data_IF_389545286672
#
_entry.id   IF_389545286672
#
_cell.length_a   1.000
_cell.length_b   1.000
_cell.length_c   1.000
_cell.angle_alpha   90.00
_cell.angle_beta   90.00
_cell.angle_gamma   90.00
#
_symmetry.space_group_name_H-M   'P 1'
#
loop_
_entity.id
_entity.type
_entity.pdbx_description
1 polymer ?
#
# COMPACT_ATOMS: atom_id res chain seq x y z
N UNK A 1 12.07 3.24 15.39
CA UNK A 1 11.61 1.87 15.53
C UNK A 1 10.46 1.45 14.37
N UNK A 2 11.04 1.53 13.26
CA UNK A 2 10.67 1.08 11.80
C UNK A 2 9.35 0.27 11.72
N UNK A 3 7.95 1.16 11.64
CA UNK A 3 6.59 0.46 11.18
C UNK A 3 6.45 0.10 9.83
N UNK A 4 7.00 -0.33 8.96
CA UNK A 4 7.64 -0.86 7.55
C UNK A 4 8.10 -1.98 7.24
N UNK A 5 8.73 -3.04 8.19
CA UNK A 5 9.56 -4.40 8.70
C UNK A 5 8.34 -5.17 8.16
N UNK A 6 7.75 -5.22 7.51
CA UNK A 6 7.30 -6.83 7.55
C UNK A 6 6.76 -7.52 8.89
N UNK A 7 5.66 -7.31 9.38
CA UNK A 7 5.73 -8.33 10.59
C UNK A 7 5.74 -9.74 10.31
N UNK A 8 6.65 -10.17 11.00
CA UNK A 8 7.45 -11.85 10.98
C UNK A 8 7.57 -11.74 12.22
N UNK A 9 6.70 -12.31 12.95
CA UNK A 9 6.78 -12.50 14.52
C UNK A 9 6.14 -14.02 14.34
N UNK A 10 7.41 -14.78 14.82
CA UNK A 10 6.64 -16.58 14.80
C UNK A 10 6.54 -16.59 16.10
N UNK A 11 5.02 -17.07 16.73
CA UNK A 11 4.80 -17.98 17.60
C UNK A 11 4.97 -19.22 17.65
N UNK A 12 5.99 -19.63 18.69
CA UNK A 12 6.16 -21.28 18.68
C UNK A 12 5.44 -21.40 20.00
N UNK A 13 4.48 -21.73 20.16
CA UNK A 13 3.82 -22.83 20.69
C UNK A 13 4.13 -24.46 20.45
N UNK A 14 4.97 -24.64 21.09
CA UNK A 14 5.15 -26.27 21.66
C UNK A 14 3.92 -27.41 21.89
N UNK A 15 3.73 -28.45 20.84
CA UNK A 15 2.54 -29.77 21.22
C UNK A 15 3.02 -30.35 21.94
N UNK A 16 2.11 -30.63 22.49
CA UNK A 16 2.23 -31.63 23.70
C UNK A 16 0.43 -32.43 23.82
N UNK A 17 0.29 -33.29 23.50
CA UNK A 17 -1.29 -34.05 23.24
C UNK A 17 -2.34 -34.15 24.08
N UNK A 18 -3.33 -34.14 23.21
CA UNK A 18 -4.71 -34.39 23.44
C UNK A 18 -5.17 -35.22 24.40
N UNK A 19 -6.86 -35.14 25.38
CA UNK A 19 -8.04 -35.68 25.37
C UNK A 19 -9.17 -34.98 25.21
N UNK A 20 -10.15 -35.89 24.44
CA UNK A 20 -11.19 -35.66 23.96
C UNK A 20 -12.34 -35.08 25.29
N UNK A 21 -12.99 -34.40 25.22
CA UNK A 21 -14.12 -34.06 25.51
C UNK A 21 -14.83 -32.69 24.89
N UNK A 22 -15.64 -32.67 24.31
CA UNK A 22 -16.81 -32.41 24.03
C UNK A 22 -17.71 -31.07 24.61
N UNK A 23 -17.61 -30.32 24.66
CA UNK A 23 -18.61 -28.67 24.68
C UNK A 23 -18.25 -27.51 24.28
N UNK A 24 -19.18 -27.03 24.07
CA UNK A 24 -19.92 -25.72 23.76
C UNK A 24 -18.60 -24.78 23.08
N UNK A 25 -18.89 -23.82 21.80
CA UNK A 25 -18.35 -22.69 21.40
C UNK A 25 -18.05 -21.93 21.84
N UNK A 26 -17.34 -21.43 22.44
CA UNK A 26 -16.94 -20.17 23.11
C UNK A 26 -17.09 -18.84 22.69
N UNK A 27 -17.97 -17.75 22.51
CA UNK A 27 -17.92 -16.40 21.98
C UNK A 27 -16.79 -15.69 22.10
N UNK A 28 -16.83 -15.42 20.45
CA UNK A 28 -15.54 -14.53 20.16
C UNK A 28 -15.33 -13.83 21.02
N UNK A 29 -14.08 -13.01 21.16
CA UNK A 29 -13.19 -12.23 22.12
C UNK A 29 -14.40 -10.77 21.98
N UNK A 30 -14.57 -9.85 23.02
CA UNK A 30 -15.42 -8.92 23.06
C UNK A 30 -14.40 -8.00 22.85
N UNK A 31 -14.52 -7.04 21.86
CA UNK A 31 -13.76 -6.33 21.70
C UNK A 31 -13.86 -5.22 22.53
N UNK A 32 -12.39 -4.68 22.66
CA UNK A 32 -12.29 -3.66 24.16
C UNK A 32 -13.14 -2.54 23.95
N UNK A 33 -13.71 -1.82 25.16
CA UNK A 33 -15.10 -0.29 24.70
C UNK A 33 -14.27 0.67 24.37
N UNK A 34 -12.77 0.48 24.55
CA UNK A 34 -12.10 1.45 24.31
C UNK A 34 -11.59 1.52 22.98
N UNK A 35 -11.54 0.75 22.07
CA UNK A 35 -11.19 0.49 20.55
C UNK A 35 -12.73 1.01 19.65
N UNK A 36 -13.96 0.67 20.51
CA UNK A 36 -15.33 0.89 20.04
C UNK A 36 -15.68 2.03 20.15
N UNK A 37 -14.99 2.84 20.90
CA UNK A 37 -15.48 3.93 21.78
C UNK A 37 -14.39 5.19 20.45
N UNK A 38 -13.13 4.55 19.99
CA UNK A 38 -12.11 5.27 19.37
C UNK A 38 -12.99 5.41 17.59
N UNK A 39 -13.55 4.22 17.27
CA UNK A 39 -13.81 3.65 15.98
C UNK A 39 -15.07 4.92 15.49
N UNK A 40 -16.05 5.15 16.76
CA UNK A 40 -17.26 6.03 16.42
C UNK A 40 -16.65 7.33 15.92
N UNK A 41 -15.70 7.46 15.61
CA UNK A 41 -14.93 8.59 15.57
C UNK A 41 -14.40 8.66 14.15
N UNK A 42 -14.15 7.79 13.16
CA UNK A 42 -13.62 7.78 12.35
C UNK A 42 -14.82 8.13 10.94
N UNK A 43 -14.46 9.12 9.98
CA UNK A 43 -14.40 9.43 9.18
C UNK A 43 -14.02 10.62 8.70
N UNK A 44 -14.61 11.45 7.60
CA UNK A 44 -14.57 12.61 7.00
C UNK A 44 -14.53 14.03 7.76
N UNK A 45 -14.35 14.84 8.25
CA UNK A 45 -15.05 15.92 8.97
C UNK A 45 -15.02 17.34 7.81
N UNK A 46 -15.89 18.53 7.99
CA UNK A 46 -15.51 19.63 7.37
C UNK A 46 -15.02 20.47 8.80
N UNK A 47 -14.22 21.17 8.78
CA UNK A 47 -13.85 22.41 9.05
C UNK A 47 -14.92 23.79 8.73
N UNK A 48 -14.94 24.20 9.70
CA UNK A 48 -15.35 25.91 9.23
C UNK A 48 -15.02 26.80 8.81
N UNK A 49 -13.60 26.78 8.16
CA UNK A 49 -12.87 27.15 7.06
C UNK A 49 -12.75 26.19 5.77
N UNK A 50 -13.51 25.26 5.62
CA UNK A 50 -13.76 24.73 4.09
C UNK A 50 -12.63 23.80 4.26
N UNK A 51 -11.76 23.40 5.38
CA UNK A 51 -10.56 22.22 5.17
C UNK A 51 -11.45 20.68 5.40
N UNK A 52 -10.98 19.84 5.17
CA UNK A 52 -11.45 18.29 5.44
C UNK A 52 -10.67 17.43 5.93
N UNK A 53 -10.52 16.87 7.33
CA UNK A 53 -9.68 16.15 7.92
C UNK A 53 -10.59 15.09 7.71
N UNK A 54 -9.97 13.98 7.90
CA UNK A 54 -10.17 12.53 7.16
C UNK A 54 -9.37 11.69 8.85
N UNK A 55 -10.25 11.17 9.61
CA UNK A 55 -9.88 10.64 10.82
C UNK A 55 -10.20 9.00 10.38
N UNK A 56 -8.84 7.95 10.64
CA UNK A 56 -9.34 6.43 10.59
C UNK A 56 -8.69 5.85 11.78
N UNK A 57 -8.86 4.64 11.68
CA UNK A 57 -7.65 3.96 13.27
C UNK A 57 -6.49 4.08 12.38
N UNK A 58 -5.56 3.75 13.16
CA UNK A 58 -4.27 3.63 13.52
C UNK A 58 -3.86 2.06 13.08
N UNK A 59 -2.46 1.62 13.59
CA UNK A 59 -1.80 0.37 13.75
C UNK A 59 -2.81 -0.26 15.04
N UNK A 60 -2.34 0.41 16.23
CA UNK A 60 -3.92 0.08 17.05
C UNK A 60 -5.24 0.75 17.12
N UNK A 61 -5.81 -0.14 17.38
CA UNK A 61 -7.12 -0.08 17.14
C UNK A 61 -7.69 1.00 17.77
N UNK A 62 -7.25 1.55 18.84
CA UNK A 62 -7.69 2.58 20.20
C UNK A 62 -6.54 3.68 19.77
N UNK A 63 -6.02 3.72 19.29
CA UNK A 63 -4.97 5.24 18.39
C UNK A 63 -6.23 5.30 17.23
N UNK A 64 -5.97 6.76 16.98
CA UNK A 64 -6.38 7.14 15.79
C UNK A 64 -5.14 8.20 14.77
N UNK A 65 -5.54 7.80 13.49
CA UNK A 65 -5.04 9.19 12.84
C UNK A 65 -5.35 9.92 11.71
N UNK A 66 -5.02 11.24 12.06
CA UNK A 66 -5.78 12.27 10.99
C UNK A 66 -5.32 12.51 9.88
N UNK A 67 -5.35 13.03 8.72
CA UNK A 67 -5.33 13.00 7.68
C UNK A 67 -5.43 14.65 6.94
N UNK A 68 -5.27 15.32 6.12
CA UNK A 68 -5.50 16.48 5.24
C UNK A 68 -4.98 16.52 3.99
N UNK A 69 -5.86 16.93 3.23
CA UNK A 69 -5.82 17.12 1.51
C UNK A 69 -4.37 17.11 1.06
N UNK A 70 -3.52 18.54 1.91
CA UNK A 70 -2.20 18.62 1.67
C UNK A 70 -1.21 17.29 2.11
N UNK A 71 -1.57 16.37 2.60
CA UNK A 71 -0.85 15.60 3.05
C UNK A 71 -0.09 15.55 4.62
N UNK A 72 -0.45 16.72 5.09
CA UNK A 72 -0.16 16.46 6.94
C UNK A 72 -1.08 15.70 7.70
N UNK A 73 -0.62 15.05 8.64
CA UNK A 73 -1.03 13.51 9.57
C UNK A 73 -0.40 13.67 10.41
N UNK A 74 -0.98 13.06 11.30
CA UNK A 74 -0.81 13.00 12.96
C UNK A 74 -1.54 11.44 13.31
N UNK A 75 -0.75 10.50 14.68
CA UNK A 75 -1.14 10.06 15.01
C UNK A 75 -2.26 10.31 16.64
N UNK A 76 -2.96 10.04 16.69
CA UNK A 76 -4.02 11.29 17.81
C UNK A 76 -3.63 9.36 19.00
N UNK A 77 -3.23 9.68 19.82
CA UNK A 77 -3.64 8.96 21.39
C UNK A 77 -4.21 9.50 22.33
N UNK A 78 -4.82 8.37 23.10
CA UNK A 78 -5.05 8.97 24.68
C UNK A 78 -4.22 8.85 25.30
N UNK A 79 -4.47 10.71 26.20
CA UNK A 79 -3.53 10.87 27.36
C UNK A 79 -4.09 11.69 27.84
N UNK A 80 -4.57 10.96 29.33
CA UNK A 80 -5.21 11.76 30.72
C UNK A 80 -6.99 11.99 30.12
N UNK A 81 -7.18 11.64 29.54
CA UNK A 81 -8.98 11.99 28.95
C UNK A 81 -8.97 12.96 27.55
N UNK A 82 -7.61 12.94 27.07
CA UNK A 82 -7.62 14.38 25.96
C UNK A 82 -6.80 13.53 24.63
N UNK A 83 -7.33 13.44 23.65
CA UNK A 83 -6.52 13.65 22.37
C UNK A 83 -5.26 14.20 22.18
N UNK A 84 -4.37 13.51 21.76
CA UNK A 84 -2.40 14.14 21.51
C UNK A 84 -2.09 13.70 20.38
N UNK A 85 -1.78 14.81 19.61
CA UNK A 85 -1.35 14.22 18.35
C UNK A 85 0.16 14.30 17.96
N UNK A 86 0.90 13.94 17.39
CA UNK A 86 2.49 13.85 16.88
C UNK A 86 2.58 13.61 15.41
N UNK A 87 3.42 14.56 15.08
CA UNK A 87 3.40 14.75 13.84
C UNK A 87 4.20 13.18 13.08
N UNK A 88 3.41 13.19 11.64
CA UNK A 88 3.29 12.20 10.83
C UNK A 88 3.15 10.59 11.88
N UNK A 89 4.64 10.09 11.48
CA UNK A 89 4.81 8.93 11.91
C UNK A 89 6.14 9.05 12.52
N UNK A 90 6.79 10.15 13.36
CA UNK A 90 7.94 10.96 14.17
C UNK A 90 7.80 10.50 15.50
N UNK A 91 6.66 10.25 16.35
CA UNK A 91 6.09 10.38 17.37
C UNK A 91 6.28 11.78 18.44
N UNK A 92 7.01 12.46 17.46
CA UNK A 92 7.24 13.77 18.01
C UNK A 92 5.74 14.48 18.11
N UNK A 93 5.33 15.47 19.05
CA UNK A 93 4.59 16.67 19.33
C UNK A 93 4.24 17.61 17.77
N UNK A 94 3.25 17.88 17.47
CA UNK A 94 2.92 18.34 16.97
C UNK A 94 1.60 19.88 17.14
N UNK A 95 1.64 20.14 18.28
CA UNK A 95 0.90 21.28 19.02
C UNK A 95 -0.95 21.00 18.38
N UNK A 96 -0.75 20.01 17.75
CA UNK A 96 -2.03 19.94 17.09
C UNK A 96 -3.13 19.44 18.54
N UNK A 97 -4.48 20.01 18.59
CA UNK A 97 -5.54 19.56 19.43
C UNK A 97 -6.53 18.89 18.49
N UNK A 98 -7.05 17.94 19.20
CA UNK A 98 -8.11 17.30 18.77
C UNK A 98 -8.87 17.05 19.80
N UNK A 99 -10.11 17.51 20.00
CA UNK A 99 -11.09 16.77 20.75
C UNK A 99 -12.30 16.39 19.61
N UNK A 100 -13.23 15.23 19.73
CA UNK A 100 -14.55 14.97 19.22
C UNK A 100 -15.60 15.07 20.77
N UNK A 101 -16.81 15.13 19.71
CA UNK A 101 -18.27 14.72 20.42
C UNK A 101 -18.17 13.08 21.31
N UNK A 102 -19.07 13.40 21.88
CA UNK A 102 -19.89 12.19 21.51
C UNK A 102 -20.25 11.32 20.68
N UNK A 103 -20.59 10.06 20.19
CA UNK A 103 -20.24 9.10 19.09
C UNK A 103 -21.47 9.94 18.29
N UNK A 104 -22.54 10.04 19.16
CA UNK A 104 -24.07 10.46 18.43
C UNK A 104 -24.27 12.45 17.59
N UNK A 105 -22.66 12.95 18.45
CA UNK A 105 -23.07 14.71 17.85
C UNK A 105 -22.50 14.63 16.50
N UNK A 106 -21.61 13.52 16.22
CA UNK A 106 -20.78 13.80 14.67
C UNK A 106 -20.01 15.34 14.59
N UNK A 107 -19.30 15.53 15.64
CA UNK A 107 -18.69 16.88 16.02
C UNK A 107 -17.16 16.48 15.84
N UNK A 108 -16.01 17.63 15.24
CA UNK A 108 -14.82 17.52 15.65
C UNK A 108 -14.35 18.85 16.35
N UNK A 109 -13.44 19.38 17.06
CA UNK A 109 -12.80 20.47 17.36
C UNK A 109 -11.14 20.27 16.99
N UNK A 110 -10.82 20.75 15.55
CA UNK A 110 -9.27 20.46 15.11
C UNK A 110 -8.92 21.59 14.81
N UNK A 111 -7.66 21.91 15.95
CA UNK A 111 -6.70 22.85 16.08
C UNK A 111 -7.95 23.98 16.16
N UNK A 112 -8.22 23.86 16.74
CA UNK A 112 -9.37 25.48 17.32
C UNK A 112 -10.33 25.35 16.03
N UNK A 113 -9.99 24.89 15.36
CA UNK A 113 -11.55 24.87 14.40
C UNK A 113 -12.57 23.90 14.67
N UNK A 114 -13.58 24.27 14.76
CA UNK A 114 -15.15 23.33 14.57
C UNK A 114 -15.04 22.38 13.56
N UNK A 115 -16.01 21.19 13.33
CA UNK A 115 -15.77 20.94 12.51
C UNK A 115 -17.28 19.90 12.20
N UNK A 116 -17.83 19.23 11.17
CA UNK A 116 -18.94 18.23 11.30
C UNK A 116 -18.50 16.98 10.52
N UNK A 117 -18.84 15.66 10.77
CA UNK A 117 -18.75 15.01 9.54
C UNK A 117 -19.46 14.86 8.29
N UNK A 118 -18.78 14.84 7.73
CA UNK A 118 -19.75 14.23 6.49
C UNK A 118 -20.07 13.27 6.00
N UNK A 119 -21.54 13.60 5.62
CA UNK A 119 -22.37 12.00 5.12
C UNK A 119 -21.91 11.92 3.77
N UNK A 120 -22.08 10.08 3.67
CA UNK A 120 -21.52 9.78 2.62
C UNK A 120 -22.69 8.46 2.53
N UNK A 121 -22.77 8.34 0.77
CA UNK A 121 -24.14 7.30 0.60
C UNK A 121 -22.96 6.04 0.51
N UNK A 122 -23.18 5.14 1.38
CA UNK A 122 -22.30 3.96 2.20
C UNK A 122 -23.13 2.60 1.94
N UNK A 123 -22.61 1.67 0.97
CA UNK A 123 -23.32 0.41 0.47
C UNK A 123 -22.31 -0.47 0.85
N UNK A 124 -22.82 -1.32 2.11
CA UNK A 124 -21.73 -2.60 2.44
C UNK A 124 -22.14 -3.44 1.73
N UNK A 125 -21.15 -4.16 1.42
CA UNK A 125 -20.96 -5.58 0.17
C UNK A 125 -20.71 -6.80 0.69
N UNK A 126 -21.06 -8.04 -0.01
CA UNK A 126 -20.29 -9.04 -0.03
C UNK A 126 -20.26 -9.43 -1.53
N UNK A 127 -18.98 -10.07 -2.47
CA UNK A 127 -19.30 -10.10 -3.54
C UNK A 127 -18.49 -11.34 -3.80
N UNK A 128 -19.19 -12.44 -4.95
CA UNK A 128 -18.23 -13.75 -5.17
C UNK A 128 -17.05 -13.56 -5.90
N UNK A 129 -15.86 -14.38 -5.31
CA UNK A 129 -14.23 -14.74 -6.22
C UNK A 129 -13.96 -15.89 -6.13
N UNK A 130 -13.50 -16.33 -7.36
CA UNK A 130 -13.25 -17.67 -7.40
C UNK A 130 -14.18 -18.74 -5.83
N UNK A 131 -15.35 -18.18 -6.00
CA UNK A 131 -16.35 -19.19 -4.80
C UNK A 131 -16.01 -18.46 -3.56
N UNK A 132 -15.13 -17.40 -3.22
CA UNK A 132 -14.96 -16.88 -2.03
C UNK A 132 -16.11 -15.54 -1.60
N UNK A 133 -16.65 -15.74 -0.71
CA UNK A 133 -17.27 -14.08 -0.02
C UNK A 133 -16.45 -13.09 0.16
N UNK A 134 -16.21 -12.08 -0.59
CA UNK A 134 -15.40 -11.37 -0.33
C UNK A 134 -15.70 -9.85 0.15
N UNK A 135 -15.39 -9.54 1.23
CA UNK A 135 -16.27 -8.49 1.88
C UNK A 135 -15.89 -7.09 1.34
N UNK A 136 -16.76 -6.27 0.84
CA UNK A 136 -17.11 -4.74 0.54
C UNK A 136 -17.67 -3.37 0.56
N UNK A 137 -17.15 -2.53 -0.07
CA UNK A 137 -17.86 -1.02 0.40
C UNK A 137 -17.20 -0.07 -0.42
N UNK A 138 -18.65 0.19 -0.95
CA UNK A 138 -19.10 1.55 -2.08
C UNK A 138 -19.26 2.88 -1.18
N UNK A 139 -18.28 3.53 -1.57
CA UNK A 139 -18.07 4.87 -0.72
C UNK A 139 -18.76 6.13 -1.81
N UNK A 140 -19.68 7.05 -1.68
CA UNK A 140 -20.05 7.93 -2.49
C UNK A 140 -20.50 9.18 -2.00
N UNK A 141 -19.76 10.05 -2.63
CA UNK A 141 -20.35 11.60 -2.14
C UNK A 141 -22.11 11.44 -2.04
N UNK A 142 -22.86 12.18 -1.59
CA UNK A 142 -24.24 12.32 -0.95
C UNK A 142 -24.70 12.86 -2.03
N UNK A 143 -26.10 12.55 -2.52
CA UNK A 143 -26.79 12.89 -3.68
C UNK A 143 -27.09 12.26 -4.82
N UNK A 144 -27.04 12.74 -5.95
CA UNK A 144 -27.72 12.30 -7.56
C UNK A 144 -26.61 12.10 -8.15
N UNK A 145 -25.53 13.24 -8.71
CA UNK A 145 -24.95 13.51 -8.95
C UNK A 145 -23.72 12.08 -9.74
N UNK A 146 -23.15 12.10 -11.10
CA UNK A 146 -22.89 10.88 -11.44
C UNK A 146 -21.02 11.50 -10.94
N UNK A 147 -20.46 10.23 -10.20
CA UNK A 147 -18.92 10.65 -9.85
C UNK A 147 -18.25 9.41 -10.71
N UNK A 148 -16.96 9.84 -10.37
CA UNK A 148 -15.66 9.19 -11.17
C UNK A 148 -15.64 8.44 -9.62
N UNK A 149 -15.53 7.14 -10.02
CA UNK A 149 -15.33 6.16 -9.04
C UNK A 149 -13.47 5.53 -9.16
N UNK A 150 -13.04 5.21 -8.25
CA UNK A 150 -12.07 3.80 -8.19
C UNK A 150 -12.11 2.67 -7.39
N UNK A 151 -11.73 1.56 -7.58
CA UNK A 151 -11.58 0.51 -6.58
C UNK A 151 -10.38 0.19 -6.53
N UNK A 152 -9.77 0.44 -4.89
CA UNK A 152 -8.62 -0.03 -4.46
C UNK A 152 -8.34 -1.37 -4.53
N UNK A 153 -7.29 -1.24 -4.90
CA UNK A 153 -5.87 -2.72 -5.07
C UNK A 153 -4.93 -2.37 -4.63
N UNK A 154 -4.70 -3.36 -3.37
CA UNK A 154 -4.12 -3.42 -2.19
C UNK A 154 -2.53 -3.70 -2.46
N UNK A 155 -2.20 -3.36 -1.88
CA UNK A 155 -0.66 -3.42 -1.33
C UNK A 155 -0.26 -4.77 -0.73
N UNK A 156 1.21 -4.97 -0.49
CA UNK A 156 1.44 -6.70 0.06
C UNK A 156 1.02 -6.68 1.54
N UNK A 157 0.20 -5.70 2.21
CA UNK A 157 -0.11 -5.72 3.15
C UNK A 157 -1.23 -6.92 3.82
N UNK A 158 -1.52 -7.22 4.62
CA UNK A 158 -2.29 -8.33 5.38
C UNK A 158 -3.01 -7.11 6.20
N UNK A 159 -3.84 -6.55 6.13
CA UNK A 159 -4.77 -5.62 6.45
C UNK A 159 -6.09 -5.59 5.53
N UNK A 160 -7.07 -5.31 6.80
CA UNK A 160 -8.72 -4.91 6.02
C UNK A 160 -8.99 -3.11 5.19
N UNK A 161 -8.65 -3.69 3.95
CA UNK A 161 -8.86 -2.62 3.52
C UNK A 161 -9.90 -1.43 3.46
N UNK A 162 -10.70 -2.19 4.13
CA UNK A 162 -12.56 -1.98 4.43
C UNK A 162 -12.67 -0.62 5.63
N UNK A 163 -11.27 -1.41 6.92
CA UNK A 163 -11.35 -0.57 8.01
C UNK A 163 -10.22 0.24 7.78
N UNK A 164 -8.84 0.23 7.43
CA UNK A 164 -7.99 0.85 7.13
C UNK A 164 -7.47 2.01 6.01
N UNK A 165 -7.91 1.74 4.70
CA UNK A 165 -7.48 2.61 3.85
C UNK A 165 -8.57 3.82 3.63
N UNK A 166 -7.85 5.13 3.89
CA UNK A 166 -8.23 6.77 4.58
C UNK A 166 -9.17 7.25 2.94
N UNK A 167 -8.73 6.63 2.20
CA UNK A 167 -9.32 7.20 0.28
C UNK A 167 -10.67 7.07 0.37
N UNK A 168 -11.39 6.15 0.95
CA UNK A 168 -12.70 5.69 1.49
C UNK A 168 -13.30 7.01 2.03
N UNK A 169 -12.83 7.92 2.31
CA UNK A 169 -12.91 9.14 3.01
C UNK A 169 -12.61 10.73 2.55
N UNK A 170 -11.15 10.69 2.32
CA UNK A 170 -11.35 11.82 1.28
C UNK A 170 -11.64 12.07 -0.43
N UNK A 171 -11.47 10.67 -0.82
CA UNK A 171 -11.51 10.64 -1.94
C UNK A 171 -13.18 11.59 -2.21
N UNK A 172 -14.36 10.77 -1.31
CA UNK A 172 -15.73 11.22 -1.55
C UNK A 172 -15.98 12.58 -1.43
N UNK A 173 -15.20 12.75 -0.21
CA UNK A 173 -15.23 14.48 0.39
C UNK A 173 -15.01 15.39 -0.68
N UNK A 174 -14.52 14.96 -1.81
CA UNK A 174 -13.79 15.50 -3.17
C UNK A 174 -14.24 15.23 -4.30
N UNK A 175 -15.83 14.79 -4.20
CA UNK A 175 -16.36 14.06 -4.74
C UNK A 175 -15.66 12.99 -6.24
N UNK A 176 -15.44 12.18 -5.50
CA UNK A 176 -14.69 10.82 -6.26
C UNK A 176 -14.88 9.60 -5.27
N UNK A 177 -16.01 9.11 -6.23
CA UNK A 177 -16.36 7.57 -5.21
C UNK A 177 -15.27 6.72 -4.88
N UNK A 178 -15.39 5.68 -4.33
CA UNK A 178 -14.05 4.85 -4.03
C UNK A 178 -15.47 3.71 -3.42
N UNK A 179 -14.91 2.23 -3.97
CA UNK A 179 -15.08 1.26 -3.87
C UNK A 179 -13.90 0.58 -3.05
N UNK A 180 -13.67 0.36 -1.88
CA UNK A 180 -13.11 -0.60 -0.82
C UNK A 180 -13.21 -1.80 -0.62
N UNK A 181 -12.23 -2.51 -0.70
CA UNK A 181 -12.82 -4.37 -0.25
C UNK A 181 -11.73 -4.76 0.14
N UNK A 182 -11.96 -5.86 1.01
CA UNK A 182 -10.89 -6.86 2.34
C UNK A 182 -10.45 -7.88 1.32
N UNK A 183 -8.93 -7.34 0.81
CA UNK A 183 -8.26 -8.48 0.44
C UNK A 183 -8.27 -9.97 0.96
N UNK A 184 -8.68 -10.81 -0.14
CA UNK A 184 -8.83 -12.46 0.45
C UNK A 184 -7.87 -12.87 1.63
N UNK A 185 -8.51 -13.79 2.97
CA UNK A 185 -8.06 -13.98 3.68
C UNK A 185 -7.85 -12.83 4.85
N UNK A 186 -7.96 -11.65 4.88
CA UNK A 186 -8.26 -10.63 5.64
C UNK A 186 -9.26 -10.05 5.79
N UNK A 187 -9.38 -9.28 6.85
CA UNK A 187 -10.79 -8.72 7.61
C UNK A 187 -11.87 -9.09 7.20
N UNK A 188 -12.69 -9.12 6.37
CA UNK A 188 -13.93 -9.61 6.90
C UNK A 188 -14.17 -11.08 5.52
N UNK A 189 -13.32 -10.84 4.32
CA UNK A 189 -12.69 -11.72 3.59
C UNK A 189 -12.94 -12.98 4.06
N UNK A 190 -13.54 -14.12 3.18
CA UNK A 190 -13.48 -15.34 3.14
C UNK A 190 -11.57 -15.93 2.55
N UNK A 191 -11.05 -17.13 2.84
CA UNK A 191 -10.49 -17.99 1.82
C UNK A 191 -8.83 -17.86 2.53
N UNK A 192 -8.18 -17.91 1.98
CA UNK A 192 -6.30 -17.59 2.40
C UNK A 192 -5.72 -16.40 1.78
N UNK A 193 -5.09 -15.78 2.88
CA UNK A 193 -4.04 -14.43 2.35
C UNK A 193 -3.30 -14.64 0.93
N UNK A 194 -3.23 -13.94 -0.06
CA UNK A 194 -2.66 -14.68 -1.22
C UNK A 194 -1.55 -13.10 -1.63
N UNK A 195 -0.42 -13.82 -2.35
CA UNK A 195 0.64 -12.38 -3.11
C UNK A 195 0.35 -12.93 -4.42
N UNK A 196 -0.84 -13.57 -5.38
CA UNK A 196 -0.67 -14.35 -6.36
C UNK A 196 -1.57 -13.47 -7.30
N UNK A 197 -0.50 -12.48 -8.06
CA UNK A 197 -1.08 -11.76 -8.92
C UNK A 197 -1.91 -11.88 -10.30
N UNK A 198 -2.32 -12.93 -10.59
CA UNK A 198 -3.64 -13.45 -11.28
C UNK A 198 -4.69 -13.94 -9.88
N UNK A 199 -4.66 -14.38 -9.36
CA UNK A 199 -5.44 -14.58 -7.98
C UNK A 199 -6.16 -13.70 -7.75
N UNK A 200 -5.58 -12.40 -7.63
CA UNK A 200 -5.73 -11.20 -7.17
C UNK A 200 -6.10 -10.06 -8.22
N UNK A 201 -5.55 -9.74 -9.18
CA UNK A 201 -6.39 -9.65 -10.41
C UNK A 201 -7.60 -9.93 -10.99
N UNK A 202 -8.02 -11.25 -10.66
CA UNK A 202 -9.38 -11.31 -10.85
C UNK A 202 -10.38 -11.23 -9.32
N UNK A 203 -9.92 -10.85 -8.56
CA UNK A 203 -11.12 -10.51 -7.19
C UNK A 203 -11.02 -8.94 -7.31
N UNK A 204 -9.98 -8.19 -8.31
CA UNK A 204 -10.12 -6.89 -8.46
C UNK A 204 -11.10 -6.42 -9.67
N UNK A 205 -11.03 -7.38 -10.62
CA UNK A 205 -12.51 -7.29 -11.49
C UNK A 205 -13.15 -7.70 -11.04
N UNK A 206 -13.56 -8.54 -10.01
CA UNK A 206 -14.88 -9.19 -9.75
C UNK A 206 -15.27 -7.68 -8.58
N UNK A 207 -14.60 -6.87 -7.92
CA UNK A 207 -14.68 -5.81 -7.32
C UNK A 207 -14.69 -5.10 -7.79
N UNK A 208 -14.77 -4.49 -9.33
CA UNK A 208 -14.97 -3.46 -10.19
C UNK A 208 -16.08 -3.92 -10.70
N UNK A 209 -16.32 -4.82 -10.88
CA UNK A 209 -18.01 -5.31 -11.28
C UNK A 209 -19.12 -5.26 -10.24
N UNK A 210 -18.88 -5.60 -9.31
CA UNK A 210 -19.38 -4.75 -7.97
C UNK A 210 -19.76 -3.47 -7.56
N UNK A 211 -18.73 -2.81 -7.92
CA UNK A 211 -18.76 -1.32 -7.66
C UNK A 211 -19.72 -0.86 -9.27
N UNK A 212 -19.53 -1.34 -10.22
CA UNK A 212 -20.48 -0.94 -11.29
C UNK A 212 -21.64 -1.30 -11.10
N UNK A 213 -21.94 -2.69 -10.55
CA UNK A 213 -23.55 -2.85 -10.02
C UNK A 213 -24.03 -2.31 -8.60
N UNK A 214 -23.03 -1.48 -8.34
CA UNK A 214 -24.10 -0.89 -6.38
C UNK A 214 -24.63 0.35 -7.23
N UNK A 215 -23.11 0.84 -8.07
CA UNK A 215 -23.24 2.59 -8.04
C UNK A 215 -24.36 3.34 -9.59
N UNK A 216 -24.26 2.37 -10.47
CA UNK A 216 -25.27 2.05 -11.39
C UNK A 216 -25.06 3.14 -12.47
N UNK A 217 -25.78 4.06 -12.83
CA UNK A 217 -25.90 4.85 -13.54
C UNK A 217 -25.55 6.11 -13.23
N UNK A 218 -25.04 6.41 -11.82
CA UNK A 218 -24.37 7.35 -11.07
C UNK A 218 -22.42 6.92 -10.96
N UNK A 219 -22.33 6.21 -11.63
CA UNK A 219 -20.74 6.02 -12.31
C UNK A 219 -20.30 6.71 -13.20
N UNK A 220 -20.15 7.89 -13.44
CA UNK A 220 -19.76 8.41 -14.48
C UNK A 220 -18.65 7.24 -15.68
N UNK A 221 -17.41 7.54 -14.65
CA UNK A 221 -16.40 6.57 -15.26
C UNK A 221 -15.80 5.70 -13.93
N UNK A 222 -15.21 4.20 -14.42
CA UNK A 222 -14.85 3.62 -13.27
C UNK A 222 -13.23 3.09 -13.38
N UNK A 223 -12.52 3.05 -12.51
CA UNK A 223 -10.83 2.70 -12.99
C UNK A 223 -10.35 1.79 -11.58
N UNK A 224 -9.34 1.06 -11.37
CA UNK A 224 -8.45 0.52 -10.61
C UNK A 224 -7.11 1.49 -9.77
N UNK A 225 -7.29 1.77 -8.96
CA UNK A 225 -6.48 2.42 -8.16
C UNK A 225 -5.19 1.39 -7.32
N UNK A 226 -4.48 1.24 -7.77
CA UNK A 226 -2.86 -0.18 -7.20
C UNK A 226 -2.12 0.65 -6.34
N UNK A 227 -2.11 0.24 -5.22
CA UNK A 227 -0.81 0.84 -4.34
C UNK A 227 0.45 0.12 -3.92
N UNK A 228 1.31 0.05 -4.36
CA UNK A 228 2.73 -0.72 -4.47
C UNK A 228 2.59 -1.90 -4.80
N UNK A 229 2.37 -3.01 -4.06
CA UNK A 229 2.38 -4.52 -5.03
C UNK A 229 1.04 -4.26 -6.04
N UNK A 230 -0.34 -3.73 -5.43
CA UNK A 230 -1.31 -3.22 -5.89
C UNK A 230 -0.60 -2.96 -7.38
N UNK A 231 0.04 -2.01 -7.90
CA UNK A 231 0.60 -1.63 -9.17
C UNK A 231 1.23 -2.69 -10.45
N UNK A 232 1.08 -4.00 -10.01
CA UNK A 232 1.31 -5.46 -10.82
C UNK A 232 -0.02 -5.62 -11.11
N UNK A 233 -1.04 -5.76 -10.15
CA UNK A 233 -2.13 -6.41 -10.24
C UNK A 233 -3.41 -5.91 -10.64
N UNK A 234 -3.33 -4.57 -10.41
CA UNK A 234 -4.41 -3.34 -11.29
C UNK A 234 -4.20 -3.43 -12.84
N UNK A 235 -2.72 -3.28 -13.33
CA UNK A 235 -2.75 -3.11 -14.80
C UNK A 235 -3.34 -4.28 -15.19
N UNK A 236 -2.92 -5.70 -14.68
CA UNK A 236 -3.55 -6.91 -15.07
C UNK A 236 -4.98 -7.25 -14.83
N UNK A 237 -5.15 -6.52 -13.91
CA UNK A 237 -7.11 -6.71 -13.87
C UNK A 237 -7.79 -5.78 -15.19
N UNK A 238 -6.84 -4.65 -15.10
CA UNK A 238 -7.53 -4.11 -16.50
C UNK A 238 -7.02 -4.76 -17.96
N UNK A 239 -6.22 -5.63 -18.22
CA UNK A 239 -6.35 -6.45 -19.41
C UNK A 239 -7.52 -7.60 -19.16
N UNK A 240 -8.08 -7.64 -18.21
CA UNK A 240 -8.75 -8.85 -18.34
C UNK A 240 -10.21 -8.22 -18.08
N UNK A 241 -10.87 -6.99 -17.90
CA UNK A 241 -11.89 -6.83 -18.04
C UNK A 241 -11.71 -5.32 -19.06
N UNK A 242 -13.00 -5.03 -19.98
CA UNK A 242 -13.40 -3.36 -20.65
C UNK A 242 -13.89 -2.71 -19.81
N UNK A 243 -14.34 -3.57 -18.49
CA UNK A 243 -14.98 -2.61 -17.34
C UNK A 243 -13.93 -1.09 -16.96
N UNK A 244 -12.83 -1.63 -16.54
CA UNK A 244 -11.71 -0.69 -16.23
C UNK A 244 -11.30 0.30 -17.41
N UNK A 245 -11.71 1.68 -16.93
CA UNK A 245 -12.06 2.58 -18.08
C UNK A 245 -10.16 3.57 -18.02
N UNK A 246 -10.02 3.11 -16.73
CA UNK A 246 -8.23 3.90 -16.54
C UNK A 246 -7.96 3.19 -14.81
N UNK A 247 -6.23 3.20 -14.99
CA UNK A 247 -5.84 2.57 -14.45
C UNK A 247 -4.57 3.91 -13.65
N UNK A 248 -4.85 4.00 -11.98
CA UNK A 248 -3.60 4.78 -11.36
C UNK A 248 -2.95 4.10 -10.51
N UNK A 249 -1.29 4.07 -10.70
CA UNK A 249 -0.90 3.42 -10.05
C UNK A 249 0.20 4.34 -8.76
N UNK A 250 0.20 3.81 -7.78
CA UNK A 250 0.72 4.50 -6.57
C UNK A 250 1.69 3.80 -6.17
N UNK A 251 3.20 4.15 -6.07
CA UNK A 251 4.08 3.87 -5.62
C UNK A 251 4.71 1.97 -5.92
N UNK A 252 4.27 1.97 -7.19
CA UNK A 252 4.20 0.61 -7.60
C UNK A 252 5.08 0.50 -8.43
N UNK A 253 6.25 -0.73 -9.29
CA UNK A 253 6.74 -0.83 -9.94
C UNK A 253 6.25 -1.06 -11.48
N UNK A 254 6.82 -0.97 -12.62
CA UNK A 254 7.02 -1.64 -14.10
C UNK A 254 8.44 -2.21 -14.14
N UNK A 255 8.72 -2.77 -13.14
CA UNK A 255 9.59 -4.19 -13.02
C UNK A 255 9.18 -5.35 -11.87
N UNK A 256 9.63 -6.38 -12.47
CA UNK A 256 9.41 -7.14 -11.46
C UNK A 256 9.75 -7.40 -10.23
N UNK A 257 9.12 -8.63 -9.45
CA UNK A 257 9.25 -8.87 -8.10
C UNK A 257 10.81 -9.11 -7.34
N UNK A 258 11.36 -9.53 -8.41
CA UNK A 258 13.15 -10.07 -8.02
C UNK A 258 13.75 -8.94 -8.33
N UNK A 259 13.47 -8.10 -9.37
CA UNK A 259 14.50 -6.64 -9.37
C UNK A 259 14.10 -6.00 -8.21
N UNK A 260 12.91 -5.54 -8.13
CA UNK A 260 13.01 -4.84 -6.65
C UNK A 260 13.34 -4.99 -5.45
N UNK A 261 13.57 -6.46 -5.34
CA UNK A 261 14.66 -6.89 -4.40
C UNK A 261 16.05 -6.69 -4.08
N UNK A 262 16.43 -7.19 -5.42
CA UNK A 262 18.19 -6.45 -6.15
C UNK A 262 18.38 -4.93 -6.17
N UNK A 263 17.40 -4.48 -6.86
CA UNK A 263 17.23 -2.67 -6.84
C UNK A 263 17.11 -1.97 -5.19
N UNK A 264 16.69 -2.76 -3.80
CA UNK A 264 16.80 -2.07 -2.81
C UNK A 264 17.89 -2.85 -2.52
N UNK A 265 18.38 -3.80 -2.29
CA UNK A 265 20.19 -4.65 -1.83
C UNK A 265 20.87 -3.44 -2.58
N UNK A 266 20.60 -2.92 -3.83
CA UNK A 266 22.01 -2.16 -4.23
C UNK A 266 21.94 -1.18 -3.85
N UNK A 267 20.14 -0.11 -3.75
CA UNK A 267 20.46 1.07 -2.90
C UNK A 267 20.93 0.59 -0.98
N UNK A 268 20.34 -0.06 -0.43
CA UNK A 268 20.64 -0.28 0.99
C UNK A 268 22.05 -0.30 1.01
N UNK A 269 22.95 -1.04 -0.14
CA UNK A 269 24.60 -1.00 -0.04
C UNK A 269 25.29 0.50 -0.46
N UNK A 270 24.68 1.29 -1.18
CA UNK A 270 25.03 2.15 -1.75
C UNK A 270 24.90 3.61 -0.35
N UNK A 271 23.85 3.04 0.28
CA UNK A 271 23.70 4.11 1.51
C UNK A 271 24.60 3.68 2.86
N UNK A 272 24.91 2.76 2.99
CA UNK A 272 25.98 2.12 3.96
C UNK A 272 27.55 2.01 3.56
N UNK A 273 27.32 3.10 2.27
CA UNK A 273 28.80 2.97 2.11
C UNK A 273 29.66 2.08 0.68
N UNK A 274 29.26 1.31 0.43
CA UNK A 274 29.19 0.23 -0.53
C UNK A 274 28.63 0.43 -1.95
N UNK A 275 29.30 1.32 -2.34
CA UNK A 275 28.23 1.76 -3.52
C UNK A 275 28.94 1.23 -5.02
N UNK A 276 30.47 0.97 -5.05
CA UNK A 276 31.28 0.92 -5.85
C UNK A 276 30.56 -0.35 -6.76
N UNK A 277 30.78 -0.71 -8.04
CA UNK A 277 30.36 -1.22 -9.40
C UNK A 277 30.79 -2.46 -8.82
N UNK A 278 32.27 -2.91 -8.54
CA UNK A 278 32.67 -4.46 -8.10
C UNK A 278 31.33 -4.76 -6.92
N UNK A 279 31.40 -4.06 -6.06
CA UNK A 279 30.80 -4.34 -4.50
C UNK A 279 28.95 -4.64 -5.30
N UNK A 280 28.68 -3.90 -6.13
CA UNK A 280 27.14 -3.99 -6.26
C UNK A 280 27.15 -4.99 -7.49
N UNK A 281 28.03 -5.15 -7.79
CA UNK A 281 27.69 -6.31 -9.44
C UNK A 281 28.19 -7.77 -8.74
N UNK A 282 28.82 -8.10 -7.33
CA UNK A 282 28.55 -8.78 -6.16
C UNK A 282 27.42 -9.02 -5.88
N UNK A 283 27.11 -8.21 -5.19
CA UNK A 283 25.62 -8.40 -4.70
C UNK A 283 24.31 -8.59 -4.98
N UNK A 284 24.19 -8.07 -6.55
CA UNK A 284 23.75 -8.64 -7.79
C UNK A 284 23.93 -10.03 -8.07
N UNK A 285 24.72 -11.21 -7.63
CA UNK A 285 25.09 -12.26 -7.93
C UNK A 285 23.88 -13.02 -6.71
N UNK A 286 24.13 -12.12 -5.69
CA UNK A 286 23.63 -13.13 -4.22
C UNK A 286 22.30 -13.10 -4.61
N UNK A 287 22.07 -11.74 -4.36
CA UNK A 287 20.36 -11.33 -5.25
C UNK A 287 19.64 -12.21 -6.21
N UNK A 288 20.20 -12.60 -7.41
CA UNK A 288 20.14 -13.58 -8.41
C UNK A 288 19.81 -15.09 -7.97
N UNK A 289 20.90 -15.08 -6.76
CA UNK A 289 20.36 -16.66 -6.53
C UNK A 289 19.70 -16.74 -5.20
N UNK A 290 19.29 -15.81 -4.19
CA UNK A 290 18.11 -15.97 -3.70
C UNK A 290 16.82 -15.56 -4.28
N UNK A 291 16.80 -14.86 -5.83
CA UNK A 291 16.25 -14.22 -6.17
C UNK A 291 15.16 -15.92 -6.57
N UNK A 292 16.28 -16.87 -7.06
CA UNK A 292 16.21 -18.20 -7.49
C UNK A 292 15.22 -19.24 -6.87
N UNK A 293 16.01 -19.28 -5.12
CA UNK A 293 15.72 -19.67 -3.95
C UNK A 293 13.94 -19.50 -4.24
N UNK A 294 13.28 -18.17 -4.16
CA UNK A 294 11.74 -17.78 -3.79
C UNK A 294 11.24 -18.30 -5.47
N UNK A 295 11.77 -17.83 -6.30
CA UNK A 295 11.16 -18.61 -7.70
C UNK A 295 10.79 -20.04 -7.28
N UNK A 296 11.48 -20.70 -7.29
CA UNK A 296 11.86 -22.27 -7.12
C UNK A 296 11.37 -22.90 -5.83
N UNK A 297 10.79 -22.12 -4.53
CA UNK A 297 9.99 -22.20 -3.76
C UNK A 297 11.06 -23.36 -2.79
N UNK A 298 12.48 -22.66 -2.74
CA UNK A 298 13.78 -23.47 -2.43
C UNK A 298 13.99 -24.60 -3.19
N UNK A 299 13.72 -24.86 -4.19
CA UNK A 299 14.56 -26.20 -4.52
C UNK A 299 15.57 -25.82 -5.49
N UNK A 300 16.03 -24.64 -6.00
CA UNK A 300 17.39 -24.31 -6.91
C UNK A 300 17.83 -23.02 -6.07
N UNK A 301 18.68 -22.62 -5.88
CA UNK A 301 19.51 -21.50 -5.79
C UNK A 301 20.46 -21.85 -4.53
N UNK A 302 20.17 -23.34 -3.58
CA UNK A 302 21.11 -22.88 -2.58
C UNK A 302 22.35 -23.57 -2.98
N UNK A 303 23.00 -23.91 -3.27
CA UNK A 303 24.51 -24.29 -3.98
C UNK A 303 24.93 -22.98 -4.90
N UNK A 304 24.47 -22.13 -5.39
CA UNK A 304 24.85 -20.86 -5.91
C UNK A 304 24.71 -19.93 -4.84
N UNK A 305 24.37 -19.69 -3.80
CA UNK A 305 24.24 -19.10 -2.65
C UNK A 305 24.89 -19.54 -1.66
N UNK A 306 25.08 -20.93 -1.30
CA UNK A 306 26.47 -21.47 -0.75
C UNK A 306 28.00 -21.04 -1.37
N UNK A 307 28.06 -21.16 -2.67
CA UNK A 307 29.33 -21.12 -3.49
C UNK A 307 29.35 -19.30 -3.17
N UNK A 308 28.56 -18.48 -3.30
CA UNK A 308 28.54 -17.00 -2.36
C UNK A 308 29.39 -16.55 -1.64
N UNK A 309 28.67 -17.45 -0.59
CA UNK A 309 28.96 -17.24 0.67
C UNK A 309 29.90 -17.61 1.19
N UNK A 310 30.50 -18.84 0.56
CA UNK A 310 31.84 -18.85 0.83
C UNK A 310 32.80 -18.26 0.37
N UNK A 311 32.79 -17.53 -1.23
CA UNK A 311 33.66 -16.44 -1.43
C UNK A 311 33.67 -15.20 -1.11
N UNK A 312 32.21 -14.47 -0.38
CA UNK A 312 32.02 -13.11 0.25
C UNK A 312 31.92 -13.35 1.14
N UNK A 313 31.87 -13.79 2.32
CA UNK A 313 30.71 -13.68 3.56
C UNK A 313 32.02 -12.85 4.24
N UNK A 314 33.00 -13.16 3.96
CA UNK A 314 33.86 -12.19 5.25
C UNK A 314 34.45 -10.65 4.33
N UNK A 315 33.84 -10.14 3.30
CA UNK A 315 34.10 -9.04 2.48
C UNK A 315 32.87 -8.10 3.70
N UNK A 316 33.40 -6.94 4.00
CA UNK A 316 32.39 -6.11 4.82
C UNK A 316 31.23 -5.47 4.35
N UNK A 317 30.35 -5.56 2.84
CA UNK A 317 29.32 -4.86 2.69
C UNK A 317 28.38 -6.43 2.93
N UNK A 318 29.08 -7.72 2.96
CA UNK A 318 27.74 -8.80 2.92
C UNK A 318 27.01 -8.69 4.16
N UNK A 319 27.62 -8.35 5.45
CA UNK A 319 26.64 -7.87 6.69
C UNK A 319 26.00 -6.55 6.48
N UNK A 320 25.55 -5.39 5.79
CA UNK A 320 25.69 -4.82 4.90
C UNK A 320 23.93 -5.21 4.18
N UNK A 321 24.11 -5.98 3.43
CA UNK A 321 22.95 -6.61 2.54
C UNK A 321 21.89 -7.14 3.33
N UNK A 322 20.87 -5.67 2.68
CA UNK A 322 19.39 -5.92 2.92
C UNK A 322 18.77 -6.54 2.19
N UNK A 323 17.52 -5.87 1.85
CA UNK A 323 16.39 -6.78 0.75
C UNK A 323 15.37 -6.93 1.63
N UNK A 324 13.85 -6.57 0.98
CA UNK A 324 13.20 -8.01 2.16
C UNK A 324 13.31 -9.35 2.11
N UNK A 325 14.37 -9.51 0.93
CA UNK A 325 14.11 -10.97 0.62
C UNK A 325 15.39 -11.50 0.70
N UNK A 326 16.23 -10.57 0.26
CA UNK A 326 17.58 -11.07 0.44
C UNK A 326 18.82 -10.86 1.47
N UNK A 327 18.09 -9.82 2.72
CA UNK A 327 18.52 -9.90 3.18
C UNK A 327 18.42 -11.05 4.63
N UNK A 328 16.86 -11.44 4.43
CA UNK A 328 16.43 -12.79 5.17
C UNK A 328 17.03 -13.69 5.19
N UNK A 329 17.10 -13.96 3.50
CA UNK A 329 17.68 -15.18 3.40
C UNK A 329 19.14 -15.92 2.79
N UNK A 330 19.97 -14.71 3.34
CA UNK A 330 21.53 -14.75 2.73
C UNK A 330 22.10 -15.33 4.13
N UNK A 331 21.87 -15.42 5.16
CA UNK A 331 22.86 -16.01 6.45
C UNK A 331 21.98 -17.27 6.32
N UNK A 332 20.62 -17.62 5.94
CA UNK A 332 20.22 -19.26 6.00
C UNK A 332 21.05 -20.05 5.49
N UNK A 333 21.15 -21.61 5.87
CA UNK A 333 21.54 -22.77 5.47
C UNK A 333 20.41 -23.83 4.63
N UNK A 334 21.06 -24.62 3.81
CA UNK A 334 19.86 -25.96 3.45
C UNK A 334 19.51 -26.60 4.32
N UNK A 335 17.80 -26.50 4.57
CA UNK A 335 17.51 -27.13 5.58
C UNK A 335 17.29 -26.56 6.85
N UNK A 336 17.62 -25.60 7.02
CA UNK A 336 17.20 -24.66 8.16
C UNK A 336 15.77 -24.33 8.06
N UNK A 337 15.62 -24.44 6.91
CA UNK A 337 14.42 -23.39 6.28
C UNK A 337 13.34 -23.56 5.04
N UNK A 338 13.17 -24.55 5.08
CA UNK A 338 12.56 -25.23 3.77
C UNK A 338 10.70 -24.98 3.90
N UNK A 339 10.73 -25.43 5.04
CA UNK A 339 9.11 -25.34 5.64
C UNK A 339 9.03 -23.55 5.33
N UNK A 340 9.95 -22.98 6.01
CA UNK A 340 9.36 -21.41 6.00
C UNK A 340 9.61 -20.53 4.70
N UNK A 341 10.30 -20.75 4.39
CA UNK A 341 10.56 -20.36 2.55
C UNK A 341 9.31 -20.90 2.00
N UNK A 342 9.14 -22.19 2.10
CA UNK A 342 7.69 -22.42 1.02
C UNK A 342 6.62 -22.08 1.66
N UNK A 343 6.56 -21.32 3.06
CA UNK A 343 5.39 -20.82 3.89
C UNK A 343 5.19 -19.37 3.54
N UNK A 344 6.49 -18.76 3.49
CA UNK A 344 6.40 -17.30 3.43
C UNK A 344 6.11 -16.78 1.70
N UNK A 345 6.83 -17.42 0.77
CA UNK A 345 6.45 -17.39 -0.85
C UNK A 345 5.89 -18.23 -1.59
N UNK A 346 4.59 -19.12 -1.21
CA UNK A 346 4.21 -20.13 -1.96
C UNK A 346 3.49 -19.78 -3.14
N UNK A 347 3.02 -18.65 -2.76
CA UNK A 347 2.00 -17.54 -3.52
C UNK A 347 2.10 -16.33 -3.67
N UNK A 348 3.66 -16.04 -4.11
CA UNK A 348 3.84 -15.07 -4.64
C UNK A 348 4.33 -14.86 -5.74
N UNK A 349 3.76 -14.28 -6.86
CA UNK A 349 4.35 -13.98 -8.12
C UNK A 349 6.09 -13.72 -9.22
N UNK A 350 6.84 -14.35 -8.05
CA UNK A 350 8.24 -14.03 -8.35
C UNK A 350 8.58 -14.00 -9.71
N UNK A 351 8.33 -14.49 -10.50
CA UNK A 351 8.80 -14.58 -11.81
C UNK A 351 7.64 -13.79 -12.63
N UNK A 352 6.57 -12.80 -12.31
CA UNK A 352 5.85 -12.01 -12.79
C UNK A 352 6.51 -11.14 -13.47
N UNK A 353 6.31 -10.82 -14.87
CA UNK A 353 6.86 -9.36 -15.68
C UNK A 353 5.93 -8.66 -16.00
N UNK A 354 5.39 -7.25 -15.86
CA UNK A 354 4.72 -6.37 -16.08
C UNK A 354 4.63 -5.85 -17.72
N UNK A 355 5.61 -6.05 -18.37
CA UNK A 355 5.97 -5.54 -19.63
C UNK A 355 5.01 -6.00 -20.79
N UNK A 356 4.97 -7.11 -20.41
CA UNK A 356 3.38 -7.57 -21.27
C UNK A 356 2.10 -6.95 -21.23
N UNK A 357 1.53 -6.77 -20.53
CA UNK A 357 0.79 -6.14 -19.64
C UNK A 357 0.81 -4.85 -20.28
N UNK A 358 1.72 -4.14 -19.88
CA UNK A 358 2.11 -2.32 -19.55
C UNK A 358 2.01 -2.16 -21.30
N UNK A 359 2.70 -2.98 -22.37
CA UNK A 359 2.29 -2.65 -23.41
C UNK A 359 1.17 -2.52 -24.01
N UNK A 360 0.98 -3.75 -23.37
CA UNK A 360 -0.80 -3.72 -24.69
C UNK A 360 -1.69 -3.31 -23.73
N UNK A 361 -1.76 -2.74 -22.51
CA UNK A 361 -3.00 -1.94 -22.03
C UNK A 361 -2.99 -0.36 -22.69
N UNK A 362 -4.33 -0.22 -23.08
CA UNK A 362 -5.17 0.81 -24.12
C UNK A 362 -5.56 1.73 -23.15
N UNK A 363 -5.90 1.47 -21.96
CA UNK A 363 -6.62 1.92 -20.82
C UNK A 363 -5.19 3.30 -20.36
N UNK A 364 -5.98 4.70 -20.22
CA UNK A 364 -5.04 5.70 -19.52
C UNK A 364 -4.60 4.92 -18.32
N UNK A 365 -3.75 5.43 -17.95
CA UNK A 365 -2.27 5.14 -17.13
C UNK A 365 -1.72 6.33 -16.23
N UNK A 366 -2.21 6.41 -15.04
CA UNK A 366 -1.49 7.72 -14.12
C UNK A 366 -0.63 6.48 -13.45
N UNK A 367 1.19 7.02 -13.10
CA UNK A 367 1.82 6.37 -12.36
C UNK A 367 2.42 7.51 -11.63
N UNK A 368 2.53 7.62 -10.32
CA UNK A 368 3.03 8.56 -9.25
C UNK A 368 3.63 7.84 -8.40
N UNK A 369 5.32 8.27 -8.42
CA UNK A 369 6.21 7.18 -7.95
C UNK A 369 7.10 8.17 -6.89
N UNK A 370 7.71 7.75 -6.07
CA UNK A 370 8.74 8.26 -5.27
C UNK A 370 9.98 8.00 -5.53
N UNK A 371 10.87 9.34 -5.84
CA UNK A 371 11.92 9.46 -6.44
C UNK A 371 13.11 8.67 -5.26
N UNK A 372 13.06 8.98 -3.34
CA UNK A 372 13.73 8.80 -2.64
C UNK A 372 13.05 6.98 -2.04
N UNK A 373 12.36 6.14 -2.54
CA UNK A 373 11.61 5.67 -2.49
C UNK A 373 12.53 4.12 -1.72
N UNK A 374 13.01 3.77 -0.99
CA UNK A 374 13.89 2.79 -0.35
C UNK A 374 13.76 1.48 -0.27
N UNK A 375 12.15 0.53 -0.25
CA UNK A 375 11.08 -0.14 -0.87
C UNK A 375 11.14 -0.88 -1.87
N UNK A 376 10.80 0.62 -2.66
CA UNK A 376 10.81 -0.18 -4.86
C UNK A 376 11.60 1.21 -5.17
N UNK A 377 12.73 1.15 -5.21
CA UNK A 377 13.75 1.83 -5.85
C UNK A 377 13.09 2.13 -7.83
N UNK A 378 12.46 3.11 -8.03
CA UNK A 378 11.61 3.63 -9.32
C UNK A 378 12.19 4.18 -10.10
N UNK A 379 13.81 3.99 -10.44
CA UNK A 379 14.56 4.21 -11.29
C UNK A 379 14.10 3.91 -12.30
N UNK A 380 14.03 2.74 -12.68
CA UNK A 380 13.96 1.56 -13.78
C UNK A 380 12.27 1.89 -14.22
N UNK A 381 11.39 1.89 -13.20
CA UNK A 381 10.18 2.00 -13.52
C UNK A 381 10.26 3.36 -14.16
N UNK A 382 10.81 4.30 -14.12
CA UNK A 382 10.98 5.33 -14.65
C UNK A 382 10.54 5.19 -16.01
N UNK A 383 11.97 4.84 -16.24
CA UNK A 383 12.61 4.36 -18.06
C UNK A 383 11.44 3.69 -18.27
N UNK A 384 11.39 3.00 -18.29
CA UNK A 384 10.65 1.87 -18.66
C UNK A 384 9.22 2.33 -18.78
N UNK A 385 8.85 3.58 -18.64
CA UNK A 385 7.07 4.13 -18.32
C UNK A 385 7.36 5.25 -19.34
N UNK A 386 8.28 5.98 -19.15
CA UNK A 386 9.12 7.26 -20.25
C UNK A 386 9.14 6.46 -21.54
N UNK A 387 9.39 5.63 -21.95
CA UNK A 387 9.49 4.77 -23.28
C UNK A 387 8.56 4.29 -23.14
N UNK A 388 7.41 3.32 -23.12
CA UNK A 388 6.15 3.28 -23.08
C UNK A 388 4.89 4.63 -23.44
N UNK A 389 5.37 5.70 -23.12
CA UNK A 389 4.66 7.13 -23.10
C UNK A 389 5.62 7.46 -24.72
N UNK A 390 6.77 7.00 -24.67
CA UNK A 390 6.96 8.11 -26.33
C UNK A 390 6.24 7.07 -27.45
N UNK A 391 6.46 5.55 -27.18
CA UNK A 391 5.71 4.64 -27.85
C UNK A 391 4.13 5.18 -28.22
N UNK A 392 3.87 5.95 -27.52
CA UNK A 392 2.45 6.26 -28.16
C UNK A 392 1.39 5.59 -27.13
N UNK A 393 2.18 5.23 -26.01
CA UNK A 393 1.01 4.15 -24.64
C UNK A 393 0.57 5.47 -24.03
N UNK A 394 -0.36 5.28 -23.57
CA UNK A 394 -1.57 6.51 -23.23
C UNK A 394 -0.85 6.45 -21.23
N UNK A 395 0.24 6.70 -21.04
CA UNK A 395 0.66 6.73 -20.06
C UNK A 395 1.22 8.12 -19.53
N UNK A 396 0.58 8.62 -18.38
CA UNK A 396 1.34 10.06 -17.71
C UNK A 396 2.03 9.50 -16.44
N UNK A 397 2.69 10.02 -15.58
CA UNK A 397 3.50 9.54 -14.94
C UNK A 397 4.43 11.17 -13.82
N UNK A 398 4.37 11.03 -12.43
CA UNK A 398 4.91 12.10 -11.86
C UNK A 398 5.79 10.95 -10.69
N UNK A 399 6.54 11.91 -10.46
CA UNK A 399 8.05 11.77 -9.78
C UNK A 399 7.65 12.43 -8.30
N UNK A 400 7.65 12.13 -6.97
CA UNK A 400 7.69 12.97 -5.98
C UNK A 400 9.21 12.46 -5.46
N UNK A 401 10.07 13.80 -6.06
CA UNK A 401 11.56 13.69 -5.53
C UNK A 401 12.06 13.00 -4.18
N UNK A 402 11.78 13.34 -3.48
CA UNK A 402 11.90 13.36 -1.97
C UNK A 402 11.23 12.57 -1.29
N UNK A 403 10.26 11.74 -1.40
CA UNK A 403 9.36 11.11 -1.61
C UNK A 403 9.68 9.39 -1.26
N UNK A 404 9.68 9.09 0.05
CA UNK A 404 9.75 7.67 0.21
C UNK A 404 8.23 6.84 -0.24
N UNK A 405 8.78 5.31 -0.20
CA UNK A 405 7.76 4.45 0.16
C UNK A 405 6.40 5.09 0.57
N UNK A 406 4.93 5.10 -0.40
CA UNK A 406 3.43 5.51 0.13
C UNK A 406 3.29 6.86 -0.17
N UNK A 407 4.51 7.45 -1.06
CA UNK A 407 5.25 8.86 -1.10
C UNK A 407 4.81 9.78 -0.05
N UNK A 408 5.78 9.20 0.78
CA UNK A 408 5.76 9.79 2.10
C UNK A 408 7.17 10.93 2.35
N UNK A 409 7.07 11.97 2.31
CA UNK A 409 8.34 12.74 3.03
C UNK A 409 8.81 12.09 4.32
N UNK A 410 10.22 12.24 4.53
CA UNK A 410 10.82 12.14 5.68
C UNK A 410 11.75 13.22 6.15
N UNK A 411 12.18 13.18 7.44
CA UNK A 411 13.39 13.92 7.99
C UNK A 411 13.92 12.32 8.22
N UNK A 412 15.63 12.70 8.12
CA UNK A 412 16.79 11.26 8.70
C UNK A 412 17.33 11.96 10.06
N UNK A 413 17.22 11.35 11.04
CA UNK A 413 17.67 11.78 12.40
C UNK A 413 19.11 11.07 12.05
N UNK A 414 19.81 11.40 13.86
CA UNK A 414 20.91 11.69 14.09
C UNK A 414 21.65 10.09 13.68
N UNK A 415 20.58 8.94 13.61
CA UNK A 415 21.18 8.39 13.54
C UNK A 415 21.26 7.47 11.89
N UNK A 416 20.49 7.76 11.20
CA UNK A 416 20.30 7.83 9.90
C UNK A 416 18.80 7.42 9.51
N UNK A 417 18.35 6.94 10.71
CA UNK A 417 16.68 6.16 10.49
C UNK A 417 15.67 7.24 9.80
N UNK A 418 15.23 7.03 9.02
CA UNK A 418 13.83 7.94 8.09
C UNK A 418 12.65 7.96 9.23
N UNK A 419 12.12 9.54 9.95
CA UNK A 419 11.34 9.89 9.93
C UNK A 419 10.00 10.31 9.26
N UNK A 420 8.94 9.63 8.95
CA UNK A 420 7.95 9.87 8.21
C UNK A 420 7.55 10.96 8.66
N UNK A 421 7.12 12.08 8.21
CA UNK A 421 6.53 13.37 8.57
C UNK A 421 4.93 13.82 7.69
N UNK A 422 4.63 13.44 6.63
CA UNK A 422 3.91 13.89 6.05
C UNK A 422 3.88 12.77 4.62
N UNK A 423 2.45 12.83 3.98
CA UNK A 423 2.36 12.83 2.52
C UNK A 423 2.72 13.72 2.01
N UNK A 424 3.29 13.59 0.44
CA UNK A 424 3.98 14.56 -0.20
C UNK A 424 3.09 15.81 -0.43
N UNK A 425 3.56 16.88 -0.21
CA UNK A 425 2.61 18.19 -0.64
C UNK A 425 2.24 17.88 -2.31
N UNK A 426 0.64 18.04 -2.21
CA UNK A 426 -0.18 18.02 -3.72
C UNK A 426 0.12 16.11 -4.51
N UNK A 427 0.55 15.00 -3.67
CA UNK A 427 -0.07 13.82 -3.72
C UNK A 427 -1.58 13.73 -3.60
N UNK A 428 -2.16 13.90 -2.96
CA UNK A 428 -3.38 14.06 -3.12
C UNK A 428 -4.39 14.47 -4.20
N UNK A 429 -4.40 15.95 -3.92
CA UNK A 429 -4.85 16.49 -5.20
C UNK A 429 -4.61 16.18 -6.25
N UNK A 430 -3.24 15.95 -6.44
CA UNK A 430 -2.88 14.82 -8.06
C UNK A 430 -3.64 14.03 -8.35
N UNK A 431 -4.04 12.96 -7.40
CA UNK A 431 -4.62 11.84 -7.88
C UNK A 431 -5.94 12.30 -8.31
N UNK A 432 -6.99 12.76 -7.08
CA UNK A 432 -8.32 13.30 -7.88
C UNK A 432 -8.49 14.36 -8.48
N UNK A 433 -7.52 14.65 -8.89
CA UNK A 433 -7.85 15.80 -10.26
C UNK A 433 -7.65 15.13 -11.60
N UNK A 434 -6.10 13.63 -11.57
CA UNK A 434 -6.39 12.99 -12.72
C UNK A 434 -7.50 12.11 -12.89
N UNK A 435 -7.89 11.46 -11.75
CA UNK A 435 -9.14 10.46 -11.64
C UNK A 435 -10.37 11.01 -11.93
N UNK A 436 -10.33 12.52 -11.85
CA UNK A 436 -11.70 13.24 -12.55
C UNK A 436 -11.56 13.35 -13.95
N UNK A 437 -10.41 14.57 -14.22
CA UNK A 437 -10.09 14.55 -15.52
C UNK A 437 -9.51 13.81 -16.45
N UNK A 438 -8.95 12.32 -16.28
CA UNK A 438 -8.07 11.44 -16.85
C UNK A 438 -6.61 12.11 -17.53
N UNK A 439 -6.40 13.49 -17.06
CA UNK A 439 -5.20 14.04 -17.41
C UNK A 439 -4.50 15.02 -16.28
N UNK A 440 -3.18 15.20 -16.00
CA UNK A 440 -2.72 16.31 -15.20
C UNK A 440 -3.26 17.65 -15.84
N UNK A 441 -3.87 18.61 -15.08
CA UNK A 441 -3.43 20.18 -15.68
C UNK A 441 -2.82 20.62 -15.71
N UNK A 442 -2.46 22.13 -15.82
CA UNK A 442 -1.20 22.81 -16.19
C UNK A 442 -0.30 23.00 -14.63
N UNK A 443 -1.24 22.52 -13.83
CA UNK A 443 -0.99 23.03 -11.81
C UNK A 443 0.14 22.49 -11.15
N UNK A 444 1.24 22.84 -10.52
CA UNK A 444 1.93 22.12 -9.62
C UNK A 444 1.18 21.25 -8.45
N UNK A 445 1.83 20.30 -8.16
CA UNK A 445 1.76 19.30 -7.14
C UNK A 445 2.36 19.40 -6.26
N UNK A 446 2.33 19.97 -5.57
CA UNK A 446 4.23 20.91 -4.64
C UNK A 446 5.13 20.29 -5.58
N UNK A 447 6.24 19.54 -4.79
CA UNK A 447 7.30 19.55 -5.91
C UNK A 447 7.58 18.23 -6.89
N UNK A 448 6.53 17.56 -7.37
CA UNK A 448 6.13 16.14 -8.05
C UNK A 448 6.63 17.06 -9.24
N UNK A 449 7.57 16.26 -10.16
CA UNK A 449 7.93 16.78 -11.54
C UNK A 449 7.45 15.77 -12.43
N UNK A 450 6.91 15.96 -13.46
CA UNK A 450 6.22 15.03 -14.54
C UNK A 450 7.09 14.10 -15.19
N UNK A 451 6.64 13.19 -15.45
CA UNK A 451 8.07 11.65 -16.33
C UNK A 451 7.89 12.46 -17.68
N UNK A 452 9.23 12.17 -18.11
CA UNK A 452 9.45 13.12 -19.69
C UNK A 452 8.76 11.97 -20.59
N UNK A 453 8.00 12.59 -21.50
CA UNK A 453 7.58 11.99 -22.93
C UNK A 453 9.50 12.33 -23.37
N UNK A 454 10.19 11.24 -23.61
CA UNK A 454 10.99 11.45 -24.25
C UNK A 454 10.98 10.71 -26.01
N UNK A 455 11.07 11.74 -26.87
CA UNK A 455 10.67 12.26 -28.29
C UNK A 455 11.89 11.39 -29.06
#
# INVERSE_FOLDING_TARGET
MNLFRLCFAVAIASAIAAVYASTHAAPAPTKSSKAADARCHVGAYRLDDGRVVSVMPSDDPSKLRWRLLDGRTGKLVRENGAWISTRGWTGQPDGIRVAFGTCNQSRIRFDGLRGRKIGFDIAETRFDSHGLSLRGRLVLPRGHDKVPVVVLVHGSEKVSGVDAYFQQNLFPSQGVGVFVYDKRGTGGSEGKFSKDFDLLSDDAVAALAEARRLGGTRISRIGLHGSSQGGWVAPLAASKTPLAQFVMVVFGLADGVQSEDRDQVAADLRAAGFGDADTLAKARRVSDATGLLAASKGQRGWDELDALRAQYQHEPWWQALKGEYTGDVVQRRRGDDLMRIAMLDSDVSWTYDPMPVLRKLTQPQMWILGGDDAEAPSQETQLRLSRLAAEGRPIEGAVFPQADHGILEFETDASGERLHTRMAEGYIPLQLDWIKHGKLGGERYGRAVRLPVSH
#
